data_IF_265975569932
#
_entry.id   IF_265975569932
#
_cell.length_a   1.000
_cell.length_b   1.000
_cell.length_c   1.000
_cell.angle_alpha   90.00
_cell.angle_beta   90.00
_cell.angle_gamma   90.00
#
_symmetry.space_group_name_H-M   'P 1'
#
loop_
_entity.id
_entity.type
_entity.pdbx_description
1 polymer ?
#
# COMPACT_ATOMS: atom_id res chain seq x y z
N UNK A 1 -26.32 5.57 9.36
CA UNK A 1 -25.43 4.80 9.68
C UNK A 1 -24.38 5.87 8.94
N UNK A 2 -23.51 6.65 9.77
CA UNK A 2 -22.53 7.76 9.13
C UNK A 2 -21.68 6.85 9.00
N UNK A 3 -21.14 6.30 7.30
CA UNK A 3 -20.34 5.96 6.98
C UNK A 3 -19.24 6.78 6.06
N UNK A 4 -17.94 7.02 6.83
CA UNK A 4 -16.98 8.09 6.83
C UNK A 4 -16.83 8.14 5.25
N UNK A 5 -17.39 9.59 5.09
CA UNK A 5 -16.57 9.81 3.83
C UNK A 5 -15.18 9.71 4.00
N UNK A 6 -14.76 8.78 2.95
CA UNK A 6 -13.43 8.86 2.86
C UNK A 6 -13.12 10.16 1.46
N UNK A 7 -12.51 10.58 2.07
CA UNK A 7 -12.05 11.86 1.03
C UNK A 7 -11.03 11.34 0.22
N UNK A 8 -11.29 10.82 -0.96
CA UNK A 8 -9.76 10.31 -1.75
C UNK A 8 -8.80 11.25 -1.94
N UNK A 9 -9.27 12.64 -1.95
CA UNK A 9 -8.41 13.55 -2.11
C UNK A 9 -7.05 13.42 -0.85
N UNK A 10 -6.73 13.20 0.48
CA UNK A 10 -6.41 13.14 1.53
C UNK A 10 -5.26 12.04 1.14
N UNK A 11 -5.20 11.23 0.35
CA UNK A 11 -5.10 9.63 0.32
C UNK A 11 -4.10 10.19 -1.28
N UNK A 12 -2.39 11.02 -0.68
CA UNK A 12 -1.38 11.11 -1.75
C UNK A 12 -1.58 10.01 -2.80
N UNK A 13 -1.25 10.09 -4.03
CA UNK A 13 -0.63 9.07 -4.90
C UNK A 13 0.94 9.10 -5.11
N UNK A 14 0.72 7.31 -4.18
CA UNK A 14 1.88 7.11 -4.35
C UNK A 14 2.98 7.05 -6.01
N UNK A 15 4.46 7.15 -5.95
CA UNK A 15 5.11 6.80 -7.24
C UNK A 15 5.91 5.86 -7.18
N UNK A 16 6.65 5.05 -8.42
CA UNK A 16 7.13 3.94 -8.17
C UNK A 16 8.15 4.36 -7.46
N UNK A 17 9.13 5.49 -8.11
CA UNK A 17 10.62 6.42 -7.88
C UNK A 17 10.16 6.29 -6.05
N UNK A 18 9.66 6.96 -5.39
CA UNK A 18 9.09 7.14 -3.84
C UNK A 18 9.13 5.69 -3.25
N UNK A 19 8.67 4.77 -3.81
CA UNK A 19 8.52 3.35 -3.28
C UNK A 19 9.89 2.50 -3.36
N UNK A 20 10.63 2.59 -4.60
CA UNK A 20 11.73 2.23 -4.69
C UNK A 20 12.60 2.95 -3.92
N UNK A 21 12.89 4.12 -3.70
CA UNK A 21 13.76 5.35 -2.73
C UNK A 21 13.57 4.57 -1.05
N UNK A 22 12.17 4.56 -0.50
CA UNK A 22 11.62 4.27 0.84
C UNK A 22 12.02 2.81 0.87
N UNK A 23 11.91 2.07 -0.12
CA UNK A 23 12.53 1.12 0.49
C UNK A 23 14.03 0.12 0.16
N UNK A 24 14.96 1.34 -0.64
CA UNK A 24 16.11 1.10 -0.55
C UNK A 24 16.35 1.90 0.87
N UNK A 25 16.15 2.93 1.27
CA UNK A 25 16.76 3.55 2.76
C UNK A 25 16.39 2.45 3.72
N UNK A 26 14.94 1.54 3.46
CA UNK A 26 14.96 0.13 4.49
C UNK A 26 15.88 -0.81 4.95
N UNK A 27 16.35 -1.32 3.41
CA UNK A 27 17.05 -2.23 3.28
C UNK A 27 18.56 -1.60 4.18
N UNK A 28 18.97 -0.26 3.83
CA UNK A 28 19.95 0.31 4.27
C UNK A 28 20.17 0.62 5.68
N UNK A 29 18.36 0.15 6.06
CA UNK A 29 18.42 0.54 7.48
C UNK A 29 19.08 -0.24 8.70
N UNK A 30 19.37 0.03 10.06
CA UNK A 30 19.52 -1.22 11.34
C UNK A 30 18.15 -1.66 11.30
N UNK A 31 18.16 -2.74 12.13
CA UNK A 31 17.00 -3.52 12.65
C UNK A 31 15.93 -2.21 13.79
N UNK A 32 16.50 -1.10 14.48
CA UNK A 32 15.56 -0.21 14.98
C UNK A 32 14.86 0.85 14.30
N UNK A 33 15.66 1.13 12.90
CA UNK A 33 15.54 2.30 12.17
C UNK A 33 14.33 1.85 11.43
N UNK A 34 13.99 0.19 11.11
CA UNK A 34 13.01 -0.55 10.07
C UNK A 34 11.67 -0.35 10.83
N UNK A 35 11.73 -0.39 12.15
CA UNK A 35 10.59 -0.05 12.91
C UNK A 35 9.75 1.59 12.69
N UNK A 36 10.79 2.49 12.68
CA UNK A 36 10.25 3.32 12.38
C UNK A 36 10.06 3.81 10.59
N UNK A 37 11.18 3.17 10.02
CA UNK A 37 10.70 3.32 8.54
C UNK A 37 8.92 2.95 8.18
N UNK A 38 9.44 1.81 9.00
CA UNK A 38 7.86 0.68 8.39
C UNK A 38 6.61 1.68 9.03
N UNK A 39 6.66 2.26 10.07
CA UNK A 39 5.46 2.84 10.78
C UNK A 39 5.42 4.61 9.96
N UNK A 40 6.12 4.53 9.15
CA UNK A 40 6.28 6.59 8.76
C UNK A 40 5.73 6.12 7.25
N UNK A 41 6.41 4.99 6.62
CA UNK A 41 6.21 4.84 5.39
C UNK A 41 5.09 3.23 4.67
N UNK A 42 5.25 2.62 5.46
CA UNK A 42 4.57 1.24 5.32
C UNK A 42 5.61 0.51 4.19
N UNK A 43 6.37 1.05 3.62
CA UNK A 43 7.21 -0.10 2.92
C UNK A 43 8.10 -0.87 3.54
N UNK A 44 8.71 -1.67 2.88
CA UNK A 44 9.19 -2.90 3.28
C UNK A 44 10.58 -2.92 1.78
N UNK A 45 11.65 -3.67 1.75
CA UNK A 45 12.42 -4.41 0.80
C UNK A 45 11.73 -5.75 0.63
N UNK A 46 11.85 -5.99 -0.56
CA UNK A 46 11.45 -7.04 -1.08
C UNK A 46 12.47 -7.61 -2.69
N UNK A 47 12.67 -8.82 -2.43
CA UNK A 47 12.93 -9.51 -3.69
C UNK A 47 12.55 -9.13 -5.01
N UNK A 48 10.87 -8.84 -5.18
CA UNK A 48 10.33 -8.15 -6.10
C UNK A 48 10.88 -7.20 -6.63
N UNK A 49 10.90 -6.56 -5.79
CA UNK A 49 11.35 -4.91 -6.27
C UNK A 49 12.89 -4.34 -6.79
N UNK A 50 13.64 -5.98 -7.00
CA UNK A 50 15.11 -6.12 -7.90
C UNK A 50 14.44 -6.29 -9.70
N UNK A 51 13.40 -6.51 -10.11
CA UNK A 51 12.55 -7.34 -11.16
C UNK A 51 12.66 -5.65 -12.06
N UNK A 52 13.06 -5.21 -13.18
CA UNK A 52 12.98 -3.99 -13.44
C UNK A 52 11.63 -4.16 -14.17
N UNK A 53 11.02 -4.68 -14.24
CA UNK A 53 9.47 -5.00 -14.61
C UNK A 53 8.22 -5.10 -13.55
N UNK A 54 8.99 -4.95 -12.47
CA UNK A 54 7.85 -4.67 -11.62
C UNK A 54 7.39 -3.34 -10.47
N UNK A 55 6.11 -3.49 -10.74
CA UNK A 55 5.80 -1.75 -10.50
C UNK A 55 4.90 -1.94 -8.95
N UNK A 56 5.04 -1.86 -7.81
CA UNK A 56 4.80 -2.56 -7.06
C UNK A 56 3.27 -1.24 -6.77
N UNK A 57 2.97 -0.02 -7.21
CA UNK A 57 1.85 1.02 -7.36
C UNK A 57 0.92 0.42 -8.24
N UNK A 58 1.27 -0.05 -8.89
CA UNK A 58 0.24 -0.39 -10.44
C UNK A 58 0.11 -2.09 -9.77
N UNK A 59 0.69 -2.74 -9.05
CA UNK A 59 -0.18 -4.11 -8.85
C UNK A 59 -0.15 -4.51 -7.40
N UNK A 60 -0.12 -3.79 -6.60
CA UNK A 60 -1.38 -3.61 -5.49
C UNK A 60 -2.49 -3.22 -5.38
N UNK A 61 -3.00 -4.03 -6.43
CA UNK A 61 -4.74 -3.87 -6.16
C UNK A 61 -5.01 -4.47 -5.02
N UNK A 62 -5.61 -4.28 -4.33
CA UNK A 62 -6.33 -4.60 -3.46
C UNK A 62 -7.70 -5.41 -3.75
N UNK A 63 -7.74 -6.96 -4.30
CA UNK A 63 -8.80 -7.44 -5.10
C UNK A 63 -9.57 -7.23 -4.60
N UNK A 64 -10.91 -6.51 -5.65
CA UNK A 64 -12.46 -6.98 -5.54
C UNK A 64 -12.45 -7.89 -5.17
N UNK A 65 -12.09 -8.77 -5.20
CA UNK A 65 -12.52 -10.58 -3.91
C UNK A 65 -12.45 -10.61 -2.98
N UNK A 66 -11.44 -9.76 -2.28
CA UNK A 66 -11.09 -9.71 -0.95
C UNK A 66 -11.92 -8.65 -0.64
N UNK A 67 -13.11 -7.82 -1.21
CA UNK A 67 -13.73 -6.64 -0.19
C UNK A 67 -15.10 -7.69 -0.75
N UNK A 68 -15.39 -8.37 -2.01
CA UNK A 68 -16.95 -9.25 -1.80
C UNK A 68 -16.23 -10.68 -0.83
N UNK A 69 -15.26 -11.14 -0.72
CA UNK A 69 -15.54 -11.85 0.63
C UNK A 69 -15.61 -11.47 2.10
N UNK A 70 -15.21 -9.85 2.15
CA UNK A 70 -15.96 -9.20 3.29
C UNK A 70 -17.02 -8.98 3.67
N UNK A 71 -17.76 -8.66 2.49
CA UNK A 71 -19.26 -9.17 2.17
C UNK A 71 -19.47 -6.84 2.32
N UNK A 72 -18.37 -6.46 2.32
CA UNK A 72 -18.42 -4.86 1.98
C UNK A 72 -19.03 -4.49 0.65
N UNK A 73 -18.91 -5.48 -0.40
CA UNK A 73 -19.39 -4.91 -1.43
C UNK A 73 -20.76 -5.31 -2.03
N UNK A 74 -21.24 -6.47 -0.82
CA UNK A 74 -22.52 -7.13 -0.91
C UNK A 74 -23.47 -6.01 -0.02
N UNK A 75 -23.34 -5.14 0.72
CA UNK A 75 -23.57 -4.12 1.72
C UNK A 75 -23.53 -3.30 1.10
N UNK A 76 -23.18 -2.77 -0.04
CA UNK A 76 -23.26 -1.78 -1.09
C UNK A 76 -24.05 -1.99 -2.26
N UNK A 77 -24.25 -3.02 -2.36
CA UNK A 77 -24.88 -3.20 -3.49
C UNK A 77 -26.78 -3.56 -3.15
N UNK A 78 -26.95 -3.72 -1.57
CA UNK A 78 -28.21 -4.22 -1.79
C UNK A 78 -29.27 -2.66 -0.93
N UNK A 79 -28.54 -2.21 -1.38
CA UNK A 79 -29.52 -0.79 -1.10
C UNK A 79 -29.56 0.13 -2.46
#
# INVERSE_FOLDING_TARGET
>A
QEVESMAIANFGTRTEDEHRSKAADYERASISERATLWADHGVRSSPLLRLPYWNPTLWVVADPMHNWLLGVLQAHLSD
#
